data_IF_729680188473
#
_entry.id   IF_729680188473
#
_cell.length_a   1.000
_cell.length_b   1.000
_cell.length_c   1.000
_cell.angle_alpha   90.00
_cell.angle_beta   90.00
_cell.angle_gamma   90.00
#
_symmetry.space_group_name_H-M   'P 1'
#
loop_
_entity.id
_entity.type
_entity.pdbx_description
1 polymer ?
#
# COMPACT_ATOMS: atom_id res chain seq x y z
N UNK A 1 57.62 -18.52 -47.89
CA UNK A 1 56.09 -18.83 -48.01
C UNK A 1 55.15 -19.39 -46.66
N UNK A 2 53.91 -18.39 -46.24
CA UNK A 2 53.31 -18.51 -44.68
C UNK A 2 52.01 -18.63 -45.73
N UNK A 3 51.30 -20.32 -45.04
CA UNK A 3 50.14 -20.69 -45.70
C UNK A 3 48.96 -19.95 -45.16
N UNK A 4 48.28 -19.21 -46.04
CA UNK A 4 47.22 -18.44 -45.64
C UNK A 4 45.94 -19.59 -44.97
N UNK A 5 46.06 -20.29 -45.08
CA UNK A 5 44.55 -21.54 -44.55
C UNK A 5 44.54 -21.78 -42.81
N UNK A 6 46.09 -21.45 -41.80
CA UNK A 6 45.87 -21.52 -40.45
C UNK A 6 45.13 -20.40 -39.75
N UNK A 7 45.49 -19.09 -39.99
CA UNK A 7 45.30 -17.79 -39.79
C UNK A 7 43.28 -18.00 -39.93
N UNK A 8 43.11 -18.21 -40.91
CA UNK A 8 41.52 -18.18 -41.33
C UNK A 8 40.69 -19.20 -40.16
N UNK A 9 41.66 -20.49 -39.98
CA UNK A 9 41.03 -21.40 -38.83
C UNK A 9 40.97 -21.02 -37.62
N UNK A 10 42.23 -20.00 -37.25
CA UNK A 10 42.41 -19.82 -35.59
C UNK A 10 41.96 -18.03 -35.63
N UNK A 11 41.06 -17.66 -36.52
CA UNK A 11 40.42 -16.36 -36.77
C UNK A 11 39.13 -16.81 -36.19
N UNK A 12 38.46 -18.05 -36.84
CA UNK A 12 37.24 -18.80 -36.84
C UNK A 12 36.54 -19.49 -35.37
N UNK A 13 37.96 -20.18 -34.83
CA UNK A 13 37.97 -20.55 -33.35
C UNK A 13 37.56 -19.53 -32.70
N UNK A 14 38.51 -18.61 -32.74
CA UNK A 14 38.43 -18.00 -31.84
C UNK A 14 37.01 -16.79 -31.67
N UNK A 15 36.54 -16.61 -32.67
CA UNK A 15 35.07 -15.80 -33.02
C UNK A 15 34.24 -16.70 -32.14
N UNK A 16 33.92 -18.54 -32.33
CA UNK A 16 33.58 -19.01 -31.76
C UNK A 16 33.47 -18.82 -30.23
N UNK A 17 34.38 -18.94 -30.19
CA UNK A 17 34.69 -19.02 -28.17
C UNK A 17 34.15 -17.38 -27.76
N UNK A 18 34.22 -16.57 -28.41
CA UNK A 18 34.17 -15.53 -28.17
C UNK A 18 32.62 -15.25 -28.30
N UNK A 19 32.03 -15.74 -29.15
CA UNK A 19 30.53 -15.71 -29.40
C UNK A 19 29.98 -16.56 -28.04
N UNK A 20 30.33 -18.10 -27.92
CA UNK A 20 29.79 -19.01 -26.41
C UNK A 20 30.06 -18.23 -25.25
N UNK A 21 31.30 -17.36 -25.04
CA UNK A 21 31.38 -17.02 -23.87
C UNK A 21 30.54 -15.73 -23.41
N UNK A 22 29.99 -14.60 -25.01
CA UNK A 22 29.16 -13.56 -24.83
C UNK A 22 27.25 -14.27 -24.57
N UNK A 23 27.30 -15.19 -25.05
CA UNK A 23 25.92 -16.12 -24.95
C UNK A 23 26.06 -16.48 -23.47
N UNK A 24 26.79 -17.15 -22.91
CA UNK A 24 26.92 -17.78 -20.98
C UNK A 24 26.97 -16.23 -20.86
N UNK A 25 27.48 -15.25 -20.91
CA UNK A 25 27.60 -13.92 -20.03
C UNK A 25 26.12 -13.17 -20.17
N UNK A 26 25.18 -13.27 -21.43
CA UNK A 26 24.04 -13.21 -21.28
C UNK A 26 22.71 -13.85 -20.61
N UNK A 27 23.05 -15.09 -20.64
CA UNK A 27 22.26 -16.42 -19.79
C UNK A 27 22.27 -15.92 -19.01
N UNK A 28 23.85 -15.81 -18.17
CA UNK A 28 23.90 -16.18 -16.46
C UNK A 28 23.23 -14.44 -16.14
N UNK A 29 23.47 -13.30 -16.78
CA UNK A 29 22.66 -11.93 -16.45
C UNK A 29 21.16 -12.01 -16.74
N UNK A 30 20.60 -12.83 -17.54
CA UNK A 30 19.16 -12.96 -17.55
C UNK A 30 18.73 -13.74 -16.48
N UNK A 31 19.53 -14.92 -16.74
CA UNK A 31 19.34 -15.65 -15.14
C UNK A 31 19.73 -14.47 -13.65
N UNK A 32 20.23 -13.89 -13.64
CA UNK A 32 20.27 -12.83 -12.61
C UNK A 32 19.32 -12.07 -12.43
N UNK A 33 19.10 -11.45 -13.58
CA UNK A 33 18.08 -10.11 -14.03
C UNK A 33 16.77 -11.10 -13.37
N UNK A 34 16.24 -12.32 -13.58
CA UNK A 34 15.42 -12.76 -13.14
C UNK A 34 15.11 -13.58 -11.75
N UNK A 35 16.09 -13.65 -11.46
CA UNK A 35 15.98 -13.92 -9.84
C UNK A 35 16.52 -12.65 -9.24
N UNK A 36 16.67 -12.04 -9.55
CA UNK A 36 16.29 -10.23 -8.92
C UNK A 36 14.59 -9.62 -8.54
N UNK A 37 13.79 -10.30 -9.32
CA UNK A 37 12.72 -10.02 -8.69
C UNK A 37 12.59 -10.15 -7.90
N UNK A 38 13.20 -9.90 -6.62
CA UNK A 38 13.15 -10.34 -5.06
C UNK A 38 11.65 -10.06 -3.95
N UNK A 39 10.63 -9.98 -4.88
CA UNK A 39 9.44 -10.46 -4.18
C UNK A 39 8.59 -11.34 -4.60
N UNK A 40 9.31 -12.57 -5.75
CA UNK A 40 8.77 -13.81 -5.73
C UNK A 40 9.48 -14.94 -4.99
N UNK A 41 10.87 -14.68 -4.43
CA UNK A 41 11.53 -15.63 -3.43
C UNK A 41 11.53 -15.01 -2.17
N UNK A 42 10.31 -14.00 -1.59
CA UNK A 42 10.12 -14.34 -0.30
C UNK A 42 9.12 -15.19 0.24
N UNK A 43 9.60 -15.93 1.25
CA UNK A 43 9.00 -17.35 0.63
C UNK A 43 7.55 -16.78 1.93
N UNK A 44 6.27 -17.68 1.29
CA UNK A 44 5.32 -17.29 2.25
C UNK A 44 5.01 -17.47 3.69
N UNK A 45 6.50 -17.92 4.56
CA UNK A 45 6.34 -17.65 5.61
C UNK A 45 7.04 -16.58 6.20
N UNK A 46 7.44 -15.73 5.49
CA UNK A 46 8.20 -14.10 5.86
C UNK A 46 6.98 -13.08 5.50
N UNK A 47 6.09 -13.58 4.96
CA UNK A 47 4.99 -12.83 4.48
C UNK A 47 4.01 -12.58 5.87
N UNK A 48 4.45 -13.97 6.21
CA UNK A 48 3.13 -14.26 7.44
C UNK A 48 3.62 -13.44 8.85
N UNK A 49 5.03 -13.93 8.76
CA UNK A 49 5.76 -13.03 9.87
C UNK A 49 5.24 -11.63 10.18
N UNK A 50 5.57 -11.07 8.85
CA UNK A 50 5.16 -9.77 8.67
C UNK A 50 3.90 -9.36 8.98
N UNK A 51 3.22 -9.67 8.16
CA UNK A 51 1.72 -9.65 8.68
C UNK A 51 1.21 -9.93 10.29
N UNK A 52 1.71 -11.02 10.65
CA UNK A 52 1.27 -11.11 12.15
C UNK A 52 2.33 -10.01 12.90
N UNK A 53 3.24 -9.44 12.65
CA UNK A 53 4.20 -7.99 13.58
C UNK A 53 2.85 -7.04 13.28
N UNK A 54 2.28 -6.81 12.29
CA UNK A 54 1.26 -5.91 11.72
C UNK A 54 0.50 -6.10 12.33
N UNK A 55 -0.19 -7.24 12.84
CA UNK A 55 -1.56 -7.61 13.39
C UNK A 55 -1.33 -7.49 14.77
N UNK A 56 0.01 -7.66 15.44
CA UNK A 56 0.43 -7.50 16.69
C UNK A 56 0.53 -6.05 16.80
N UNK A 57 0.86 -5.17 16.38
CA UNK A 57 1.04 -3.83 16.65
C UNK A 57 -0.58 -3.10 16.60
N UNK A 58 -1.39 -3.53 15.20
CA UNK A 58 -2.67 -3.26 15.48
C UNK A 58 -3.38 -3.27 16.76
N UNK A 59 -2.83 -4.92 17.26
CA UNK A 59 -3.79 -5.17 18.59
C UNK A 59 -3.16 -4.09 19.64
N UNK A 60 -2.13 -3.86 19.58
CA UNK A 60 -1.37 -3.15 20.80
C UNK A 60 -2.14 -2.04 20.91
N UNK A 61 -2.02 -1.16 19.85
CA UNK A 61 -2.75 0.37 19.31
C UNK A 61 -4.57 0.55 20.20
N UNK A 62 -4.86 -0.88 19.30
CA UNK A 62 -6.24 -1.02 20.03
C UNK A 62 -6.62 -1.07 21.60
N UNK A 63 -5.16 -1.81 22.32
CA UNK A 63 -5.16 -1.76 23.01
C UNK A 63 -5.89 -0.58 23.75
N UNK A 64 -4.13 0.23 23.76
CA UNK A 64 -4.33 1.52 24.39
C UNK A 64 -5.32 2.33 24.07
N UNK A 65 -6.00 2.25 22.96
CA UNK A 65 -7.46 3.20 22.75
C UNK A 65 -9.06 2.72 23.99
N UNK A 66 -8.40 1.11 23.89
CA UNK A 66 -9.45 0.64 25.06
C UNK A 66 -8.94 1.24 26.60
N UNK A 67 -7.58 1.33 26.67
CA UNK A 67 -7.28 1.43 28.20
C UNK A 67 -7.27 3.00 27.95
N UNK A 68 -6.97 4.18 27.57
CA UNK A 68 -7.38 5.48 27.10
C UNK A 68 -8.75 5.45 27.47
N UNK A 69 -9.80 4.95 27.17
CA UNK A 69 -11.49 5.20 26.92
C UNK A 69 -11.27 4.93 28.15
N UNK A 70 -10.62 3.52 29.11
CA UNK A 70 -11.40 3.12 30.45
C UNK A 70 -10.99 4.37 31.36
N UNK A 71 -9.78 4.83 30.74
CA UNK A 71 -9.31 6.05 31.81
C UNK A 71 -10.13 7.38 31.71
N UNK A 72 -10.61 7.52 30.54
CA UNK A 72 -11.48 8.80 30.40
C UNK A 72 -12.65 8.66 31.37
N UNK A 73 -13.03 6.84 31.12
CA UNK A 73 -14.57 7.27 32.07
C UNK A 73 -14.63 7.58 33.49
N UNK A 74 -13.14 6.15 34.34
CA UNK A 74 -12.78 6.62 35.25
C UNK A 74 -12.59 8.11 35.87
N UNK A 75 -11.95 8.85 34.61
CA UNK A 75 -11.88 10.43 34.96
C UNK A 75 -12.78 10.96 35.03
N UNK A 76 -13.95 11.18 34.65
CA UNK A 76 -15.73 11.44 34.61
C UNK A 76 -16.07 11.35 35.70
N UNK A 77 -15.60 9.98 35.97
CA UNK A 77 -16.69 9.46 37.36
C UNK A 77 -16.29 10.20 38.50
N UNK A 78 -14.91 10.92 38.98
CA UNK A 78 -13.97 10.74 39.90
C UNK A 78 -14.20 12.36 40.43
N UNK A 79 -14.84 13.06 39.38
CA UNK A 79 -15.32 15.03 39.64
C UNK A 79 -14.35 15.79 40.51
N UNK A 80 -13.00 15.44 40.08
CA UNK A 80 -12.12 15.72 40.72
C UNK A 80 -11.36 16.61 39.87
N UNK A 81 -11.43 18.14 39.15
CA UNK A 81 -10.42 18.60 39.19
C UNK A 81 -9.37 18.49 37.47
N UNK A 82 -9.82 17.15 36.87
CA UNK A 82 -9.57 16.34 35.53
C UNK A 82 -9.35 17.17 34.29
N UNK A 83 -10.09 18.53 34.53
CA UNK A 83 -10.53 19.26 32.82
C UNK A 83 -9.41 19.03 31.78
N UNK A 84 -8.33 19.42 32.25
CA UNK A 84 -7.12 19.27 31.14
C UNK A 84 -6.78 17.97 31.06
N UNK A 85 -6.22 17.25 31.78
CA UNK A 85 -6.13 15.74 31.98
C UNK A 85 -6.90 14.86 31.27
N UNK A 86 -8.73 15.33 31.66
CA UNK A 86 -9.58 14.49 30.11
C UNK A 86 -9.50 15.18 29.13
N UNK A 87 -8.79 16.46 28.69
CA UNK A 87 -9.14 17.07 27.30
C UNK A 87 -7.81 16.25 26.56
N UNK A 88 -6.35 16.08 26.97
CA UNK A 88 -5.38 15.46 26.77
C UNK A 88 -5.90 14.18 26.25
N UNK A 89 -6.25 13.65 27.34
CA UNK A 89 -6.51 12.38 27.24
C UNK A 89 -7.81 11.91 25.98
N UNK A 90 -8.75 12.65 26.19
CA UNK A 90 -9.77 12.62 24.71
C UNK A 90 -9.01 13.06 23.61
N UNK A 91 -7.65 14.06 23.49
CA UNK A 91 -7.01 14.38 22.27
C UNK A 91 -6.41 12.80 22.09
N UNK A 92 -5.67 11.85 22.43
CA UNK A 92 -5.26 11.25 22.46
C UNK A 92 -5.77 9.57 21.80
N UNK A 93 -6.99 9.55 22.67
CA UNK A 93 -8.27 8.92 22.16
C UNK A 93 -8.42 9.25 20.67
N UNK A 94 -8.80 10.33 20.11
CA UNK A 94 -9.27 10.81 19.19
C UNK A 94 -7.97 10.51 17.98
N UNK A 95 -6.92 11.03 18.40
CA UNK A 95 -5.46 10.27 17.36
C UNK A 95 -5.39 9.05 17.16
N UNK A 96 -5.32 8.27 18.33
CA UNK A 96 -5.26 6.61 17.98
C UNK A 96 -6.52 6.31 17.29
N UNK A 97 -7.90 6.77 17.50
CA UNK A 97 -8.90 6.24 16.78
C UNK A 97 -8.96 6.66 15.50
N UNK A 98 -8.24 8.18 15.24
CA UNK A 98 -7.69 8.40 13.50
C UNK A 98 -7.09 7.38 12.88
N UNK A 99 -5.82 6.96 13.67
CA UNK A 99 -4.85 6.12 12.87
C UNK A 99 -5.51 4.34 12.91
N UNK A 100 -6.11 3.95 13.91
CA UNK A 100 -7.10 2.83 14.11
C UNK A 100 -7.80 2.52 12.67
N UNK A 101 -9.04 3.72 12.35
CA UNK A 101 -9.59 4.11 11.40
C UNK A 101 -10.85 4.15 11.82
N UNK A 102 -11.14 4.04 13.67
CA UNK A 102 -12.57 4.03 13.87
C UNK A 102 -12.82 5.58 14.39
N UNK A 103 -12.35 6.45 13.76
CA UNK A 103 -13.04 7.75 13.74
C UNK A 103 -12.72 8.64 12.88
N UNK A 104 -13.62 9.16 11.92
CA UNK A 104 -13.50 9.75 10.93
C UNK A 104 -12.20 10.87 10.82
N UNK A 105 -11.72 11.22 9.70
CA UNK A 105 -11.14 12.17 9.22
C UNK A 105 -10.71 12.88 8.86
N UNK A 106 -10.45 14.51 8.65
CA UNK A 106 -10.66 15.40 7.79
C UNK A 106 -8.95 16.32 7.66
N UNK A 107 -8.42 16.03 6.47
CA UNK A 107 -7.25 17.10 6.52
C UNK A 107 -6.91 17.95 4.96
N UNK A 108 -5.46 18.20 4.46
CA UNK A 108 -5.05 18.04 3.56
C UNK A 108 -4.97 16.63 2.93
N UNK A 109 -4.60 17.06 1.97
CA UNK A 109 -4.66 15.93 0.90
C UNK A 109 -5.44 15.26 -0.37
N UNK A 110 -5.42 14.67 -1.11
CA UNK A 110 -5.66 14.44 -2.60
C UNK A 110 -7.71 13.06 -2.71
N UNK A 111 -8.01 13.62 -3.30
CA UNK A 111 -9.11 13.01 -4.09
C UNK A 111 -8.80 12.57 -5.56
N UNK A 112 -8.36 11.13 -5.89
CA UNK A 112 -8.05 10.55 -6.88
C UNK A 112 -9.59 9.72 -7.57
N UNK A 113 -9.89 10.21 -8.20
CA UNK A 113 -10.78 9.46 -9.56
C UNK A 113 -10.51 8.71 -10.72
N UNK A 114 -10.53 7.62 -10.46
CA UNK A 114 -10.21 6.58 -11.27
C UNK A 114 -11.35 5.92 -12.50
N UNK A 115 -11.71 6.57 -13.43
CA UNK A 115 -12.85 5.70 -14.71
C UNK A 115 -12.05 4.01 -15.57
N UNK A 116 -12.60 3.34 -15.42
CA UNK A 116 -12.77 2.25 -16.57
C UNK A 116 -13.94 1.83 -17.48
N UNK A 117 -13.84 2.89 -18.21
CA UNK A 117 -14.77 2.23 -19.31
C UNK A 117 -14.81 1.07 -19.83
N UNK A 118 -13.39 0.51 -19.84
CA UNK A 118 -13.82 -1.41 -20.27
C UNK A 118 -13.66 -2.26 -19.73
N UNK A 119 -13.75 -2.03 -18.18
CA UNK A 119 -13.78 -3.04 -17.06
C UNK A 119 -12.45 -3.49 -17.14
N UNK A 120 -11.38 -2.58 -17.51
CA UNK A 120 -9.55 -3.77 -17.41
C UNK A 120 -8.86 -2.91 -16.23
N UNK A 121 -9.33 -2.27 -15.25
CA UNK A 121 -8.39 -1.76 -14.07
C UNK A 121 -8.87 -2.76 -13.17
N UNK A 122 -8.09 -3.30 -12.44
CA UNK A 122 -7.84 -4.46 -11.79
C UNK A 122 -7.67 -3.83 -10.40
N UNK A 123 -8.00 -5.26 -9.27
CA UNK A 123 -7.36 -5.01 -8.12
C UNK A 123 -5.72 -4.68 -7.98
N UNK A 124 -5.57 -5.66 -8.62
CA UNK A 124 -3.36 -4.52 -8.40
C UNK A 124 -2.94 -3.09 -8.68
N UNK A 125 -4.48 -2.64 -9.73
CA UNK A 125 -3.90 -1.51 -9.94
C UNK A 125 -4.20 -0.18 -8.76
N UNK A 126 -5.60 -1.09 -8.29
CA UNK A 126 -6.31 0.11 -7.01
C UNK A 126 -5.21 -0.27 -5.59
N UNK A 127 -4.90 -1.50 -5.68
CA UNK A 127 -3.58 -1.59 -4.57
C UNK A 127 -2.15 -0.93 -4.74
N UNK A 128 -1.87 -0.90 -5.98
CA UNK A 128 -0.50 -0.48 -6.07
C UNK A 128 -1.06 1.27 -6.06
N UNK A 129 -2.08 2.21 -6.51
CA UNK A 129 -2.30 3.80 -6.05
C UNK A 129 -2.79 3.71 -4.20
N UNK A 130 -3.17 2.59 -3.71
CA UNK A 130 -2.92 2.10 -1.96
C UNK A 130 -1.56 2.81 -1.53
N UNK A 131 -0.46 1.91 -1.86
CA UNK A 131 1.01 1.59 -1.56
C UNK A 131 1.52 2.83 -1.68
N UNK A 132 1.37 3.33 -3.33
CA UNK A 132 2.18 4.87 -3.51
C UNK A 132 1.54 5.65 -2.69
N UNK A 133 0.75 6.39 -2.57
CA UNK A 133 -0.42 7.23 -1.23
C UNK A 133 0.36 6.63 -0.16
N UNK A 134 0.55 5.48 0.34
CA UNK A 134 1.63 5.03 1.90
C UNK A 134 2.60 5.44 1.63
N UNK A 135 3.61 5.02 0.69
CA UNK A 135 4.88 5.48 0.63
C UNK A 135 5.40 6.91 0.56
N UNK A 136 4.01 7.70 0.04
CA UNK A 136 4.24 9.66 -0.13
C UNK A 136 3.78 9.76 1.43
N UNK A 137 3.20 8.75 2.27
CA UNK A 137 3.05 9.64 3.78
C UNK A 137 1.78 9.62 4.21
N UNK A 138 0.68 8.84 2.78
CA UNK A 138 -0.51 9.27 3.52
C UNK A 138 -0.75 8.89 4.76
N UNK A 139 -1.78 9.43 6.27
CA UNK A 139 -1.73 9.32 7.38
C UNK A 139 -3.21 8.11 6.44
N UNK A 140 -3.71 8.63 6.28
CA UNK A 140 -4.99 7.78 5.96
C UNK A 140 -6.03 7.87 4.57
N UNK A 141 -6.49 6.55 4.28
CA UNK A 141 -6.79 6.22 3.22
C UNK A 141 -8.06 5.66 2.75
N UNK A 142 -9.23 6.23 2.30
CA UNK A 142 -10.57 5.38 1.73
C UNK A 142 -10.84 5.43 0.50
N UNK A 143 -11.30 3.87 -0.14
CA UNK A 143 -11.48 3.57 -1.52
C UNK A 143 -13.14 3.58 -1.34
N UNK A 144 -13.64 4.24 -1.82
CA UNK A 144 -15.12 3.66 -1.89
C UNK A 144 -15.74 4.24 -0.73
N UNK A 145 -16.31 3.04 -0.33
CA UNK A 145 -17.01 2.82 1.18
C UNK A 145 -16.49 2.63 2.40
N UNK A 146 -15.01 2.48 1.62
CA UNK A 146 -14.35 1.48 2.91
C UNK A 146 -13.14 2.42 3.12
N UNK A 147 -12.74 2.33 4.56
CA UNK A 147 -11.60 2.69 5.39
C UNK A 147 -10.64 1.71 5.26
N UNK A 148 -9.35 2.47 4.64
CA UNK A 148 -8.53 1.16 4.03
C UNK A 148 -7.83 0.89 5.55
N UNK A 149 -6.80 -0.67 6.05
CA UNK A 149 -6.06 -0.30 7.21
C UNK A 149 -4.91 -1.19 6.63
N UNK A 150 -3.75 -2.16 7.46
CA UNK A 150 -2.66 -2.61 7.21
C UNK A 150 -3.03 -3.60 6.94
N UNK A 151 -4.13 -4.06 6.72
CA UNK A 151 -4.88 -5.56 6.67
C UNK A 151 -5.68 -5.54 5.75
N UNK A 152 -6.14 -4.84 4.95
CA UNK A 152 -6.86 -4.50 3.72
C UNK A 152 -6.27 -5.09 2.71
N UNK A 153 -7.55 -5.75 1.86
CA UNK A 153 -6.73 -7.11 1.13
C UNK A 153 -7.62 -6.33 -0.40
N UNK A 154 -6.77 -6.02 -1.69
CA UNK A 154 -7.89 -6.37 -2.90
C UNK A 154 -8.15 -7.41 -3.20
N UNK A 155 -8.76 -7.29 -4.14
CA UNK A 155 -9.56 -8.76 -4.64
C UNK A 155 -10.32 -8.70 -6.06
N UNK A 156 -10.75 -9.99 -6.55
CA UNK A 156 -11.99 -9.82 -7.61
C UNK A 156 -10.73 -9.95 -8.90
N UNK A 157 -11.73 -9.28 -9.81
CA UNK A 157 -11.12 -9.07 -11.04
C UNK A 157 -11.05 -8.10 -11.95
N UNK A 158 -10.74 -7.55 -12.59
CA UNK A 158 -10.50 -6.71 -13.78
C UNK A 158 -12.45 -6.06 -13.90
N UNK A 159 -12.52 -4.76 -13.84
CA UNK A 159 -14.17 -4.27 -13.88
C UNK A 159 -14.67 -4.97 -12.41
N UNK A 160 -14.09 -5.56 -11.93
CA UNK A 160 -14.78 -6.38 -10.60
C UNK A 160 -14.09 -6.24 -9.43
N UNK A 161 -13.65 -5.35 -9.02
CA UNK A 161 -12.82 -5.32 -8.00
C UNK A 161 -13.34 -5.45 -6.71
N UNK A 162 -13.06 -5.73 -6.01
CA UNK A 162 -13.62 -5.77 -4.23
C UNK A 162 -12.17 -5.02 -3.02
N UNK A 163 -12.72 -4.90 -2.52
CA UNK A 163 -11.99 -4.34 -1.02
C UNK A 163 -12.36 -4.81 0.25
N UNK A 164 -11.92 -5.48 1.05
CA UNK A 164 -12.22 -6.29 2.40
C UNK A 164 -13.22 -7.14 2.17
N UNK A 165 -13.91 -7.40 1.13
CA UNK A 165 -15.09 -8.14 1.06
C UNK A 165 -15.87 -7.18 -0.01
N UNK A 166 -15.83 -6.04 0.11
CA UNK A 166 -16.93 -5.23 -0.61
C UNK A 166 -16.82 -5.05 -1.83
N UNK A 167 -17.97 -5.13 -2.86
CA UNK A 167 -17.36 -4.71 -4.20
C UNK A 167 -17.92 -3.11 -4.37
N UNK A 168 -16.17 -2.98 -5.12
CA UNK A 168 -16.50 -1.82 -5.64
C UNK A 168 -16.88 -1.47 -7.38
N UNK A 169 -17.28 -0.74 -7.71
CA UNK A 169 -17.76 -0.13 -9.25
C UNK A 169 -17.08 0.92 -9.61
N UNK A 170 -16.41 1.14 -11.00
CA UNK A 170 -15.95 2.74 -11.38
C UNK A 170 -17.31 3.75 -11.34
N UNK A 171 -16.90 5.18 -11.45
CA UNK A 171 -15.76 5.38 -11.18
C UNK A 171 -15.01 4.80 -9.48
N UNK A 172 -13.77 4.70 -9.58
CA UNK A 172 -13.24 4.18 -8.19
C UNK A 172 -12.73 5.40 -7.40
N UNK A 173 -13.36 5.55 -6.56
CA UNK A 173 -12.86 7.01 -5.64
C UNK A 173 -11.86 6.64 -4.44
N UNK A 174 -10.80 7.19 -4.70
CA UNK A 174 -9.94 7.38 -3.56
C UNK A 174 -9.46 8.65 -3.00
N UNK A 175 -9.70 8.65 -1.53
CA UNK A 175 -9.56 9.74 -0.75
C UNK A 175 -8.37 9.24 0.11
N UNK A 176 -7.48 10.53 0.18
CA UNK A 176 -6.36 10.05 0.83
C UNK A 176 -5.93 11.90 1.84
N UNK A 177 -5.41 11.28 3.09
CA UNK A 177 -4.77 12.58 3.92
C UNK A 177 -3.91 12.39 4.16
N UNK A 178 -2.61 13.42 3.40
CA UNK A 178 -1.64 13.90 4.00
C UNK A 178 -1.18 14.93 3.08
N UNK A 179 0.27 15.33 2.52
CA UNK A 179 0.84 16.28 2.03
C UNK A 179 0.51 16.38 0.40
N UNK A 180 -0.52 17.44 0.01
CA UNK A 180 -1.28 17.03 -1.17
C UNK A 180 -0.17 17.08 -2.52
N UNK A 181 0.91 18.25 -2.54
CA UNK A 181 1.61 17.80 -3.84
C UNK A 181 2.65 16.24 -3.58
N UNK A 182 2.85 16.35 -2.78
CA UNK A 182 3.87 14.76 -2.61
C UNK A 182 2.62 14.11 -2.62
N UNK A 183 1.49 13.20 -1.83
CA UNK A 183 0.67 12.39 -2.94
C UNK A 183 0.49 12.42 -3.93
N UNK A 184 0.41 13.79 -4.43
CA UNK A 184 -0.19 13.88 -6.39
C UNK A 184 0.89 13.36 -7.30
N UNK A 185 2.14 14.05 -6.50
CA UNK A 185 3.59 13.51 -7.42
C UNK A 185 3.64 12.03 -7.42
N UNK A 186 3.18 11.31 -6.28
CA UNK A 186 3.41 9.73 -6.02
C UNK A 186 2.78 8.94 -6.95
N UNK A 187 1.43 9.38 -7.01
CA UNK A 187 0.44 8.86 -8.30
C UNK A 187 0.53 9.12 -9.66
N UNK A 188 1.99 9.94 -10.25
CA UNK A 188 2.29 10.51 -11.00
C UNK A 188 3.75 9.90 -11.54
N UNK A 189 4.04 8.98 -10.90
CA UNK A 189 5.37 8.31 -11.12
C UNK A 189 5.02 7.75 -12.62
N UNK A 190 6.47 8.51 -13.54
CA UNK A 190 6.38 7.26 -15.05
C UNK A 190 6.37 6.36 -14.46
N UNK A 191 5.34 5.07 -15.05
CA UNK A 191 5.23 4.22 -15.51
C UNK A 191 4.40 3.22 -13.86
N UNK A 192 4.00 4.54 -13.26
CA UNK A 192 3.24 4.15 -11.44
C UNK A 192 1.55 4.09 -12.13
N UNK A 193 0.79 4.52 -11.41
CA UNK A 193 -0.43 4.37 -11.03
C UNK A 193 -1.28 4.86 -12.51
N UNK A 194 -1.08 5.90 -12.61
CA UNK A 194 -1.57 6.90 -13.52
C UNK A 194 -1.50 6.19 -14.84
N UNK A 195 0.02 5.93 -15.37
CA UNK A 195 0.26 5.08 -16.61
C UNK A 195 -0.58 3.97 -16.26
N UNK A 196 -0.82 3.37 -15.86
CA UNK A 196 -1.17 1.83 -15.73
C UNK A 196 -2.42 2.14 -15.80
N UNK A 197 -3.42 2.65 -15.50
CA UNK A 197 -4.50 3.42 -15.26
C UNK A 197 -4.79 3.33 -16.77
N UNK A 198 -4.24 4.30 -17.50
CA UNK A 198 -4.41 4.50 -19.28
C UNK A 198 -3.97 3.53 -20.17
N UNK A 199 -2.93 2.47 -19.46
CA UNK A 199 -3.09 1.52 -20.25
C UNK A 199 -3.48 0.51 -20.63
N UNK A 200 -4.88 0.46 -19.18
CA UNK A 200 -5.99 -0.24 -19.47
C UNK A 200 -6.76 0.07 -19.76
N UNK A 201 -6.91 1.53 -20.26
CA UNK A 201 -7.88 2.43 -21.37
C UNK A 201 -9.05 3.05 -20.32
N UNK A 202 -8.37 3.28 -19.18
CA UNK A 202 -8.87 3.82 -18.01
C UNK A 202 -8.67 5.14 -18.29
N UNK A 203 -9.25 6.27 -17.53
CA UNK A 203 -8.63 7.93 -17.12
C UNK A 203 -8.56 7.92 -15.62
N UNK A 204 -7.63 8.87 -14.96
CA UNK A 204 -7.75 9.15 -13.70
C UNK A 204 -7.39 10.30 -13.93
N UNK A 205 -8.05 10.93 -12.48
CA UNK A 205 -8.28 12.76 -12.33
C UNK A 205 -7.58 12.34 -10.65
N UNK A 206 -6.38 13.33 -10.26
CA UNK A 206 -5.57 14.04 -9.12
C UNK A 206 -5.85 15.03 -8.64
N UNK A 207 -7.16 14.79 -7.65
CA UNK A 207 -7.03 16.70 -7.59
C UNK A 207 -6.60 16.71 -5.80
N UNK A 208 -5.70 17.72 -5.90
CA UNK A 208 -5.53 18.55 -4.31
C UNK A 208 -6.24 19.29 -3.85
N UNK A 209 -6.01 19.02 -2.28
CA UNK A 209 -7.59 19.64 -1.95
C UNK A 209 -6.79 20.12 -0.20
N UNK A 210 -7.01 21.03 0.23
CA UNK A 210 -7.10 21.77 1.97
C UNK A 210 -8.01 20.66 2.64
N UNK A 211 -8.86 20.64 2.16
CA UNK A 211 -9.36 19.47 3.24
C UNK A 211 -10.28 18.38 2.19
N UNK A 212 -9.91 17.60 2.28
CA UNK A 212 -10.25 15.75 2.10
C UNK A 212 -11.08 15.09 3.97
N UNK A 213 -11.92 14.84 3.24
CA UNK A 213 -12.97 13.91 4.34
C UNK A 213 -12.73 12.33 3.85
N UNK A 214 -12.76 11.90 4.96
CA UNK A 214 -12.89 10.27 5.00
C UNK A 214 -13.55 10.09 6.35
N UNK A 215 -14.97 9.57 5.89
CA UNK A 215 -16.06 9.27 6.57
C UNK A 215 -16.21 8.11 6.84
N UNK A 216 -15.84 7.11 6.09
CA UNK A 216 -15.60 5.53 5.94
C UNK A 216 -14.94 4.98 7.34
N UNK A 217 -15.00 4.35 8.24
CA UNK A 217 -15.19 3.87 9.20
C UNK A 217 -14.62 2.10 9.28
N UNK A 218 -13.32 1.56 10.38
CA UNK A 218 -13.37 0.53 10.08
C UNK A 218 -14.00 -0.21 11.98
N UNK A 219 -14.90 -1.24 11.75
CA UNK A 219 -14.88 -1.94 12.64
C UNK A 219 -14.06 -2.32 13.30
N UNK A 220 -14.46 -1.94 14.91
CA UNK A 220 -13.03 -2.49 15.83
C UNK A 220 -13.48 -3.98 16.21
N UNK A 221 -12.33 -4.22 15.35
CA UNK A 221 -11.60 -6.05 15.06
C UNK A 221 -12.28 -6.50 16.87
N UNK A 222 -12.57 -7.53 17.53
CA UNK A 222 -12.29 -8.24 18.54
C UNK A 222 -11.00 -9.38 18.39
N UNK A 223 -10.07 -9.50 19.12
CA UNK A 223 -9.35 -10.17 19.18
C UNK A 223 -9.57 -11.78 19.45
N UNK A 224 -9.47 -12.50 18.83
CA UNK A 224 -10.44 -14.09 19.61
C UNK A 224 -9.07 -14.62 19.74
N UNK A 225 -7.97 -15.00 20.28
CA UNK A 225 -6.95 -15.19 20.84
C UNK A 225 -5.95 -14.17 22.08
N UNK A 226 -5.36 -13.48 21.18
CA UNK A 226 -4.83 -12.46 22.19
C UNK A 226 -5.80 -11.63 23.07
N UNK A 227 -5.41 -11.28 24.38
CA UNK A 227 -5.82 -11.24 25.87
C UNK A 227 -4.35 -10.26 26.29
N UNK A 228 -4.52 -9.11 27.06
CA UNK A 228 -3.95 -8.17 27.91
C UNK A 228 -3.24 -8.78 28.71
N UNK A 229 -1.77 -8.95 29.02
CA UNK A 229 -0.73 -9.59 29.63
C UNK A 229 -1.19 -8.77 31.03
N UNK A 230 -1.52 -8.90 31.97
CA UNK A 230 -1.62 -7.92 33.28
C UNK A 230 -0.31 -7.84 33.69
#
# INVERSE_FOLDING_TARGET
MADPRGHRLLSGTLIAVLCLALGLALVTQVRRTRAGDGLADQRPQDLVVLLDGLRQREAALHKEIAESEATLRRLRASGQGAGAALEEARRRATALGVLAGTVAAAGPGVRVEITDPRGKVGPETLLDALQELRAAGAETVQVGPVRTGVDSAFGGAAGRVRLDGTDLSPPYVIAAVGDPPTLAQALNIPGGVVDSVERAGGGSRVVQSERVEITALRPARSHKYARPAG
#
